data_IF_169055922749
#
_entry.id   IF_169055922749
#
_cell.length_a   1.000
_cell.length_b   1.000
_cell.length_c   1.000
_cell.angle_alpha   90.00
_cell.angle_beta   90.00
_cell.angle_gamma   90.00
#
_symmetry.space_group_name_H-M   'P 1'
#
loop_
_entity.id
_entity.type
_entity.pdbx_description
1 polymer ?
#
# COMPACT_ATOMS: atom_id res chain seq x y z
N UNK A 1 56.33 -52.85 -15.04
CA UNK A 1 56.31 -51.93 -15.06
C UNK A 1 54.95 -51.73 -14.81
N UNK A 2 55.16 -50.20 -13.96
CA UNK A 2 53.92 -50.10 -13.51
C UNK A 2 53.65 -48.96 -13.45
N UNK A 3 52.19 -49.00 -13.79
CA UNK A 3 51.10 -48.36 -14.28
C UNK A 3 50.94 -47.52 -13.75
N UNK A 4 50.61 -46.12 -13.75
CA UNK A 4 50.14 -45.21 -12.65
C UNK A 4 48.65 -45.09 -13.09
N UNK A 5 47.87 -44.91 -12.19
CA UNK A 5 46.65 -44.34 -12.43
C UNK A 5 46.96 -43.15 -12.27
N UNK A 6 46.20 -42.18 -12.84
CA UNK A 6 45.87 -41.25 -12.76
C UNK A 6 45.15 -40.83 -12.30
N UNK A 7 45.24 -40.43 -11.14
CA UNK A 7 44.31 -39.47 -10.52
C UNK A 7 43.27 -38.54 -11.51
N UNK A 8 42.06 -38.83 -11.23
CA UNK A 8 41.02 -37.84 -11.87
C UNK A 8 40.98 -36.97 -10.42
N UNK A 9 41.00 -35.93 -10.40
CA UNK A 9 40.69 -34.54 -9.97
C UNK A 9 39.10 -34.57 -10.14
N UNK A 10 38.78 -34.58 -9.61
CA UNK A 10 37.08 -34.42 -9.93
C UNK A 10 37.12 -33.08 -8.93
N UNK A 11 36.71 -32.56 -10.18
CA UNK A 11 37.11 -30.75 -8.96
C UNK A 11 35.30 -30.65 -9.48
N UNK A 12 34.83 -30.61 -7.89
CA UNK A 12 33.69 -30.20 -7.77
C UNK A 12 33.11 -28.92 -8.07
N UNK A 13 32.51 -28.40 -8.70
CA UNK A 13 32.67 -27.31 -8.34
C UNK A 13 31.01 -27.24 -7.98
N UNK A 14 31.05 -26.22 -7.21
CA UNK A 14 29.96 -25.98 -6.77
C UNK A 14 29.43 -24.87 -6.93
N UNK A 15 28.34 -24.40 -7.46
CA UNK A 15 27.75 -23.82 -7.81
C UNK A 15 26.80 -23.01 -6.80
N UNK A 16 27.22 -21.95 -6.22
CA UNK A 16 26.40 -21.77 -5.69
C UNK A 16 25.36 -21.11 -5.95
N UNK A 17 24.65 -20.99 -5.66
CA UNK A 17 23.73 -20.49 -6.31
C UNK A 17 22.58 -19.49 -5.40
N UNK A 18 23.34 -18.56 -5.51
CA UNK A 18 23.42 -17.68 -4.99
C UNK A 18 21.48 -17.07 -4.97
N UNK A 19 20.99 -16.52 -4.77
CA UNK A 19 19.82 -16.57 -4.92
C UNK A 19 19.45 -15.63 -4.61
N UNK A 20 19.44 -15.10 -4.37
CA UNK A 20 18.86 -13.79 -3.98
C UNK A 20 17.97 -13.86 -4.10
N UNK A 21 17.11 -13.10 -3.77
CA UNK A 21 16.24 -12.84 -3.45
C UNK A 21 16.13 -11.64 -3.46
N UNK A 22 15.76 -11.37 -3.34
CA UNK A 22 15.59 -10.45 -2.81
C UNK A 22 14.38 -9.89 -2.86
N UNK A 23 14.24 -9.61 -2.31
CA UNK A 23 13.19 -8.88 -2.13
C UNK A 23 13.13 -7.96 -1.80
N UNK A 24 13.06 -7.31 -2.20
CA UNK A 24 12.23 -6.14 -1.72
C UNK A 24 11.86 -5.46 -1.72
N UNK A 25 11.76 -4.67 -1.16
CA UNK A 25 11.28 -4.27 -0.66
C UNK A 25 10.55 -3.42 -0.76
N UNK A 26 9.83 -2.21 -0.73
CA UNK A 26 9.68 -1.83 -1.18
C UNK A 26 9.19 -0.37 -0.21
N UNK A 27 9.27 0.26 -0.03
CA UNK A 27 9.12 0.75 0.40
C UNK A 27 9.10 1.76 0.39
N UNK A 28 8.44 2.08 0.37
CA UNK A 28 8.21 2.84 0.71
C UNK A 28 7.93 3.92 0.38
N UNK A 29 7.58 4.33 0.74
CA UNK A 29 6.87 5.45 1.11
C UNK A 29 6.40 5.97 0.34
N UNK A 30 6.01 5.91 -0.10
CA UNK A 30 5.16 6.44 -0.72
C UNK A 30 4.00 6.55 -0.49
N UNK A 31 3.27 6.86 -1.51
CA UNK A 31 2.20 7.12 -1.20
C UNK A 31 1.24 6.56 -2.08
N UNK A 32 1.74 6.00 -2.80
CA UNK A 32 1.74 5.66 -3.71
C UNK A 32 0.89 4.67 -3.91
N UNK A 33 0.25 4.17 -5.02
CA UNK A 33 -0.22 2.51 -5.04
C UNK A 33 0.37 1.91 -4.78
N UNK A 34 0.38 0.95 -4.11
CA UNK A 34 1.37 0.02 -4.04
C UNK A 34 0.77 -0.92 -4.80
N UNK A 35 1.24 -1.78 -5.17
CA UNK A 35 1.72 -2.64 -6.29
C UNK A 35 0.52 -3.83 -5.61
N UNK A 36 -0.28 -3.14 -4.83
CA UNK A 36 -1.11 -4.51 -4.89
C UNK A 36 -2.75 -3.77 -5.06
N UNK A 37 -4.03 -4.64 -4.44
CA UNK A 37 -5.05 -3.68 -4.37
C UNK A 37 -5.56 -3.30 -3.78
N UNK A 38 -4.58 -3.20 -3.15
CA UNK A 38 -5.26 -1.90 -1.85
C UNK A 38 -3.96 -0.78 -1.29
N UNK A 39 -4.61 0.26 -0.70
CA UNK A 39 -3.46 1.41 -1.11
C UNK A 39 -3.97 2.10 0.44
N UNK A 40 -3.41 1.95 1.28
CA UNK A 40 -3.54 2.17 2.76
C UNK A 40 -3.36 4.27 3.48
N UNK A 41 -4.38 4.50 3.85
CA UNK A 41 -3.83 5.91 4.54
C UNK A 41 -4.39 5.73 5.77
N UNK A 42 -3.70 6.41 6.51
CA UNK A 42 -3.50 6.30 8.16
C UNK A 42 -4.39 7.61 8.32
N UNK A 43 -5.33 7.66 9.91
CA UNK A 43 -5.63 8.91 10.07
C UNK A 43 -4.70 9.25 11.35
N UNK A 44 -4.12 10.03 11.13
CA UNK A 44 -3.40 10.43 12.51
C UNK A 44 -2.97 12.02 13.03
N UNK A 45 -2.91 12.13 13.95
CA UNK A 45 -2.54 13.73 14.50
C UNK A 45 -3.79 14.65 13.99
N UNK A 46 -4.99 13.71 13.60
CA UNK A 46 -6.37 14.56 12.83
C UNK A 46 -5.64 15.19 11.81
N UNK A 47 -5.08 13.95 10.63
CA UNK A 47 -4.44 14.31 9.25
C UNK A 47 -5.08 12.96 8.77
N UNK A 48 -5.20 12.99 7.61
CA UNK A 48 -5.29 12.01 6.70
C UNK A 48 -3.88 11.80 6.46
N UNK A 49 -2.87 10.32 6.27
CA UNK A 49 -1.90 10.36 6.08
C UNK A 49 -1.40 9.21 5.09
N UNK A 50 -0.84 9.81 3.65
CA UNK A 50 -0.54 10.52 3.04
C UNK A 50 -1.86 11.90 2.66
N UNK A 51 -2.07 13.20 2.53
CA UNK A 51 -3.20 13.26 2.14
C UNK A 51 -3.58 13.36 0.64
N UNK A 52 -2.84 13.20 -0.38
CA UNK A 52 -2.58 12.79 -1.46
C UNK A 52 -2.44 11.44 -2.07
N UNK A 53 -3.17 10.60 -2.45
CA UNK A 53 -2.49 9.74 -2.92
C UNK A 53 -2.97 9.37 -4.93
N UNK A 54 -2.63 8.43 -4.82
CA UNK A 54 -2.64 8.12 -6.44
C UNK A 54 -3.33 6.90 -6.78
N UNK A 55 -4.39 6.22 -7.29
CA UNK A 55 -4.62 4.69 -7.12
C UNK A 55 -5.16 4.55 -8.84
N UNK A 56 -5.41 3.51 -8.63
CA UNK A 56 -6.36 2.50 -10.26
C UNK A 56 -7.66 2.22 -10.02
N UNK A 57 -8.08 2.48 -10.75
CA UNK A 57 -9.51 1.28 -10.78
C UNK A 57 -9.46 0.08 -10.29
N UNK A 58 -10.49 -0.41 -9.54
CA UNK A 58 -10.31 -1.45 -9.47
C UNK A 58 -9.55 -1.87 -7.92
N UNK A 59 -8.34 -0.75 -7.13
CA UNK A 59 -8.01 -0.39 -6.17
C UNK A 59 -9.23 -0.50 -5.07
N UNK A 60 -8.14 -0.69 -3.94
CA UNK A 60 -9.21 -0.27 -3.34
C UNK A 60 -8.44 0.47 -1.55
N UNK A 61 -8.89 1.30 -1.46
CA UNK A 61 -8.63 2.39 0.01
C UNK A 61 -9.23 2.01 1.12
N UNK A 62 -7.77 1.62 2.28
CA UNK A 62 -8.26 1.55 3.43
C UNK A 62 -7.84 2.37 4.10
N UNK A 63 -9.07 3.11 5.05
CA UNK A 63 -8.14 4.07 6.40
C UNK A 63 -8.06 3.63 7.18
N UNK A 64 -7.13 4.20 8.02
CA UNK A 64 -7.07 3.13 9.72
C UNK A 64 -7.02 4.32 10.68
N UNK A 65 -7.33 4.43 11.76
CA UNK A 65 -7.81 5.57 12.23
C UNK A 65 -6.59 5.27 13.68
N UNK A 66 -5.56 5.82 13.39
CA UNK A 66 -4.66 5.96 14.63
C UNK A 66 -4.70 6.56 15.59
N UNK A 67 -5.69 6.85 15.85
CA UNK A 67 -5.52 8.26 16.64
C UNK A 67 -7.19 7.82 17.83
N UNK A 68 -6.80 8.71 18.67
CA UNK A 68 -7.41 8.55 20.31
C UNK A 68 -9.22 8.84 20.23
N UNK A 69 -8.99 10.06 19.15
CA UNK A 69 -10.16 10.59 19.14
C UNK A 69 -10.95 10.31 17.99
N UNK A 70 -12.33 10.23 17.34
CA UNK A 70 -12.69 9.11 16.19
C UNK A 70 -12.62 10.07 15.34
N UNK A 71 -12.85 9.56 14.38
CA UNK A 71 -12.76 9.68 13.12
C UNK A 71 -13.82 9.48 12.07
N UNK A 72 -14.49 9.93 11.02
CA UNK A 72 -14.72 8.90 9.24
C UNK A 72 -14.20 9.35 8.55
N UNK A 73 -15.07 8.85 7.33
CA UNK A 73 -13.91 8.99 6.03
C UNK A 73 -15.81 9.49 4.76
N UNK A 74 -15.57 10.93 4.52
CA UNK A 74 -16.43 10.71 3.70
C UNK A 74 -16.29 11.59 2.16
N UNK A 75 -16.70 10.70 1.19
CA UNK A 75 -16.30 11.89 0.32
C UNK A 75 -17.59 12.94 -0.19
N UNK A 76 -16.54 14.06 -0.72
CA UNK A 76 -17.14 14.87 -0.88
C UNK A 76 -17.26 15.43 -2.66
N UNK A 77 -16.93 14.74 -3.61
CA UNK A 77 -16.46 14.83 -4.37
C UNK A 77 -16.13 13.78 -5.19
N UNK A 78 -16.36 13.30 -6.70
CA UNK A 78 -16.15 12.20 -7.43
C UNK A 78 -16.53 10.86 -6.38
N UNK A 79 -17.15 10.53 -5.57
CA UNK A 79 -17.57 9.52 -5.06
C UNK A 79 -18.84 9.93 -4.32
N UNK A 80 -19.50 8.93 -3.46
CA UNK A 80 -19.83 9.19 -2.44
C UNK A 80 -20.52 8.11 -1.41
N UNK A 81 -18.97 7.34 -1.42
CA UNK A 81 -18.79 6.95 -0.06
C UNK A 81 -18.80 7.66 0.99
N UNK A 82 -19.02 6.87 2.41
CA UNK A 82 -19.08 7.34 4.00
C UNK A 82 -19.22 6.61 4.69
N UNK A 83 -18.02 6.65 5.98
CA UNK A 83 -18.26 5.37 6.61
C UNK A 83 -18.74 6.30 8.11
N UNK A 84 -18.87 5.42 9.23
CA UNK A 84 -19.44 5.67 10.39
C UNK A 84 -18.19 6.06 11.27
N UNK A 85 -18.49 5.97 12.44
CA UNK A 85 -17.70 7.19 13.14
C UNK A 85 -16.40 5.80 12.88
N UNK A 86 -15.47 5.82 13.21
CA UNK A 86 -13.94 4.71 13.38
C UNK A 86 -13.30 5.53 14.48
N UNK A 87 -13.42 4.31 15.33
CA UNK A 87 -12.52 4.55 16.72
C UNK A 87 -10.95 3.92 16.64
N UNK A 88 -10.36 4.34 17.59
CA UNK A 88 -9.20 4.08 17.19
C UNK A 88 -8.60 2.57 16.99
N UNK A 89 -8.50 2.06 15.74
CA UNK A 89 -7.61 0.76 15.44
C UNK A 89 -8.93 0.52 14.42
N UNK A 90 -10.13 1.20 14.40
CA UNK A 90 -11.03 0.55 13.25
C UNK A 90 -10.71 1.18 12.09
N UNK A 91 -11.34 0.38 11.41
CA UNK A 91 -11.04 0.87 9.34
C UNK A 91 -12.18 1.02 8.62
N UNK A 92 -11.74 1.37 7.61
CA UNK A 92 -12.76 1.64 6.94
C UNK A 92 -12.76 1.29 5.21
N UNK A 93 -13.02 0.50 4.10
CA UNK A 93 -12.25 0.13 2.87
C UNK A 93 -13.61 0.84 2.05
N UNK A 94 -13.07 1.27 0.66
CA UNK A 94 -13.41 2.31 -0.59
C UNK A 94 -12.82 1.44 -1.14
N UNK A 95 -13.42 0.20 -2.58
CA UNK A 95 -13.30 0.08 -3.67
C UNK A 95 -13.45 1.29 -4.61
N UNK A 96 -12.16 1.45 -5.28
CA UNK A 96 -12.66 2.68 -6.89
C UNK A 96 -13.21 2.16 -7.77
N UNK A 97 -14.16 2.78 -8.42
CA UNK A 97 -14.80 2.57 -9.97
C UNK A 97 -15.14 2.85 -10.76
N UNK A 98 -14.16 4.20 -10.74
CA UNK A 98 -13.85 5.18 -11.71
C UNK A 98 -12.71 5.90 -11.60
N UNK A 99 -12.57 6.48 -12.66
CA UNK A 99 -11.45 7.54 -12.91
C UNK A 99 -11.71 8.65 -12.66
N UNK A 100 -10.79 9.63 -12.45
CA UNK A 100 -10.85 10.79 -11.61
C UNK A 100 -10.49 11.02 -10.60
N UNK A 101 -10.77 12.49 -10.07
CA UNK A 101 -10.49 12.55 -8.45
C UNK A 101 -11.23 12.66 -7.65
N UNK A 102 -10.80 12.55 -6.45
CA UNK A 102 -12.01 11.67 -5.40
C UNK A 102 -11.68 13.38 -4.46
N UNK A 103 -12.37 14.24 -3.72
CA UNK A 103 -12.35 14.53 -2.63
C UNK A 103 -12.69 14.06 -1.17
N UNK A 104 -12.15 14.20 -0.27
CA UNK A 104 -12.95 13.81 0.82
C UNK A 104 -12.68 14.28 2.25
N UNK A 105 -13.29 14.05 3.63
CA UNK A 105 -12.76 14.81 4.39
C UNK A 105 -13.36 14.17 5.77
N UNK A 106 -13.12 14.54 7.13
CA UNK A 106 -13.63 14.00 8.50
C UNK A 106 -14.69 14.84 8.66
N UNK A 107 -16.26 14.21 8.89
CA UNK A 107 -17.48 15.48 8.99
C UNK A 107 -16.60 15.42 10.38
N UNK A 108 -16.18 15.15 11.31
CA UNK A 108 -15.86 15.36 12.66
C UNK A 108 -14.88 16.54 13.13
N UNK A 109 -13.85 16.42 12.02
CA UNK A 109 -13.02 17.49 11.79
C UNK A 109 -12.65 17.66 10.49
N UNK A 110 -13.86 19.04 10.65
CA UNK A 110 -13.62 19.01 8.77
C UNK A 110 -12.64 19.60 8.23
N UNK A 111 -11.48 20.11 9.11
CA UNK A 111 -10.25 20.47 8.15
C UNK A 111 -9.38 19.11 8.15
N UNK A 112 -9.76 18.33 8.19
CA UNK A 112 -8.98 17.23 8.14
C UNK A 112 -9.34 16.64 6.61
N UNK A 113 -9.07 16.47 5.54
CA UNK A 113 -9.17 16.38 4.21
C UNK A 113 -8.18 15.65 3.04
N UNK A 114 -8.59 14.98 2.32
CA UNK A 114 -7.30 14.23 1.27
C UNK A 114 -8.11 14.12 0.17
N UNK A 115 -7.18 13.82 -0.53
CA UNK A 115 -7.67 13.54 -2.36
C UNK A 115 -6.92 11.79 -2.58
N UNK A 116 -7.86 11.18 -3.48
CA UNK A 116 -7.15 10.09 -4.29
C UNK A 116 -7.86 10.78 -5.84
N UNK A 117 -6.16 10.61 -6.73
CA UNK A 117 -6.54 10.54 -8.23
C UNK A 117 -6.82 9.25 -8.65
N UNK A 118 -7.43 8.83 -9.38
CA UNK A 118 -7.95 7.16 -9.74
C UNK A 118 -7.16 7.49 -11.21
N UNK A 119 -6.34 6.51 -11.62
CA UNK A 119 -6.05 6.51 -12.87
C UNK A 119 -6.79 5.43 -13.85
N UNK A 120 -7.14 5.28 -14.31
CA UNK A 120 -7.98 4.30 -14.99
C UNK A 120 -6.87 3.08 -15.60
N UNK A 121 -7.54 1.73 -15.29
CA UNK A 121 -6.93 0.81 -15.47
C UNK A 121 -5.86 0.80 -16.65
#
# INVERSE_FOLDING_TARGET
MPSRPLLALLLLLVAAAGCGDESESPDSGGASASGGDTVQVAMKDILFVPEKITARVGQTVVWTNQDDVEHDVKATKGADFKSKALSKGDTYEAKLTKAGSIDYLCTIHPSQRGRITVDAQ
#
